data_IF_093267052269
#
_entry.id   IF_093267052269
#
_cell.length_a   1.000
_cell.length_b   1.000
_cell.length_c   1.000
_cell.angle_alpha   90.00
_cell.angle_beta   90.00
_cell.angle_gamma   90.00
#
_symmetry.space_group_name_H-M   'P 1'
#
loop_
_entity.id
_entity.type
_entity.pdbx_description
1 polymer ?
#
# COMPACT_ATOMS: atom_id res chain seq x y z
N UNK A 1 -12.69 20.78 34.50
CA UNK A 1 -11.88 19.77 34.02
C UNK A 1 -11.83 19.47 33.03
N UNK A 2 -11.27 19.69 31.40
CA UNK A 2 -11.24 19.15 30.22
C UNK A 2 -10.41 17.96 29.78
N UNK A 3 -10.74 17.68 28.15
CA UNK A 3 -10.19 17.07 27.61
C UNK A 3 -8.57 16.99 27.67
N UNK A 4 -7.66 15.98 28.01
CA UNK A 4 -6.34 16.17 28.16
C UNK A 4 -5.99 16.02 26.63
N UNK A 5 -4.75 16.95 26.36
CA UNK A 5 -4.42 17.05 25.51
C UNK A 5 -3.22 15.96 24.75
N UNK A 6 -3.41 15.12 23.75
CA UNK A 6 -2.74 13.96 23.46
C UNK A 6 -1.31 14.11 23.30
N UNK A 7 -1.25 15.41 22.66
CA UNK A 7 0.56 16.00 22.52
C UNK A 7 1.02 16.37 23.72
N UNK A 8 0.44 16.80 24.82
CA UNK A 8 1.13 17.26 25.97
C UNK A 8 1.07 15.83 27.54
N UNK A 9 0.28 14.86 26.55
CA UNK A 9 0.37 13.37 27.72
C UNK A 9 1.95 13.24 27.00
N UNK A 10 1.75 13.37 25.73
CA UNK A 10 3.17 12.39 24.95
C UNK A 10 4.61 13.06 25.36
N UNK A 11 4.28 14.42 25.60
CA UNK A 11 5.69 15.34 26.11
C UNK A 11 6.19 14.80 27.59
N UNK A 12 4.97 14.67 28.47
CA UNK A 12 5.15 14.42 30.03
C UNK A 12 5.27 13.56 30.24
N UNK A 13 4.75 12.22 30.36
CA UNK A 13 4.04 11.49 30.41
C UNK A 13 4.90 10.32 29.46
N UNK A 14 5.26 10.25 28.36
CA UNK A 14 5.52 9.63 27.06
C UNK A 14 4.62 8.62 26.38
N UNK A 15 4.98 7.50 25.30
CA UNK A 15 3.87 6.81 24.29
C UNK A 15 3.40 6.04 25.12
N UNK A 16 3.75 5.48 26.31
CA UNK A 16 2.76 4.42 26.75
C UNK A 16 1.29 4.72 27.21
N UNK A 17 1.51 5.89 27.78
CA UNK A 17 1.11 7.02 29.03
C UNK A 17 -0.06 7.34 27.65
N UNK A 18 0.21 7.92 26.78
CA UNK A 18 -0.35 8.43 25.86
C UNK A 18 -1.05 7.46 24.97
N UNK A 19 -0.59 5.89 24.83
CA UNK A 19 -1.37 4.97 24.00
C UNK A 19 -2.61 4.75 24.83
N UNK A 20 -1.90 4.10 26.20
CA UNK A 20 -3.46 4.11 27.05
C UNK A 20 -4.68 4.72 27.16
N UNK A 21 -4.45 6.36 27.30
CA UNK A 21 -4.80 7.47 27.15
C UNK A 21 -5.94 6.92 26.08
N UNK A 22 -5.27 7.40 24.57
CA UNK A 22 -5.99 7.25 23.51
C UNK A 22 -7.11 5.56 23.19
N UNK A 23 -6.29 5.06 24.00
CA UNK A 23 -7.25 3.49 23.55
C UNK A 23 -8.80 3.87 24.98
N UNK A 24 -7.98 4.41 26.36
CA UNK A 24 -9.60 4.21 27.09
C UNK A 24 -10.62 5.38 26.56
N UNK A 25 -9.84 6.41 26.01
CA UNK A 25 -11.35 7.56 25.41
C UNK A 25 -11.70 7.04 24.11
N UNK A 26 -11.08 6.15 23.02
CA UNK A 26 -11.38 5.51 22.13
C UNK A 26 -12.79 4.41 22.59
N UNK A 27 -12.36 3.90 23.38
CA UNK A 27 -13.35 2.54 23.97
C UNK A 27 -14.52 3.04 24.69
N UNK A 28 -14.22 3.52 25.43
CA UNK A 28 -15.40 4.90 26.01
C UNK A 28 -16.43 5.07 25.38
N UNK A 29 -16.27 5.67 23.98
CA UNK A 29 -17.48 6.13 23.12
C UNK A 29 -17.61 5.15 22.67
N UNK A 30 -16.96 3.72 22.52
CA UNK A 30 -17.55 2.46 21.65
C UNK A 30 -19.15 1.48 22.44
N UNK A 31 -18.07 1.59 23.17
CA UNK A 31 -19.10 1.07 24.71
C UNK A 31 -20.23 2.06 24.78
N UNK A 32 -20.41 2.83 25.05
CA UNK A 32 -20.94 3.90 25.13
C UNK A 32 -22.30 4.21 23.91
N UNK A 33 -21.72 3.29 23.20
CA UNK A 33 -22.62 2.82 21.84
C UNK A 33 -23.23 1.47 22.24
N UNK A 34 -22.82 0.56 22.95
CA UNK A 34 -23.18 -0.77 22.78
C UNK A 34 -22.20 -1.48 21.95
N UNK A 35 -21.15 -1.19 21.40
CA UNK A 35 -20.44 -1.50 20.52
C UNK A 35 -18.89 -2.49 20.93
N UNK A 36 -18.87 -3.86 20.87
CA UNK A 36 -17.76 -4.46 21.63
C UNK A 36 -16.60 -4.40 20.82
N UNK A 37 -15.54 -4.14 20.68
CA UNK A 37 -14.55 -4.22 19.89
C UNK A 37 -13.10 -4.53 20.47
N UNK A 38 -12.50 -5.46 20.14
CA UNK A 38 -10.92 -5.62 20.98
C UNK A 38 -10.02 -4.09 20.85
N UNK A 39 -9.49 -3.94 22.17
CA UNK A 39 -8.71 -3.56 22.07
C UNK A 39 -6.99 -3.40 20.89
N UNK A 40 -6.73 -4.78 20.55
CA UNK A 40 -5.86 -5.60 19.68
C UNK A 40 -6.21 -3.85 18.03
N UNK A 41 -7.22 -4.19 17.89
CA UNK A 41 -7.90 -3.00 16.26
C UNK A 41 -7.16 -1.56 16.69
N UNK A 42 -7.71 -0.96 17.67
CA UNK A 42 -7.30 0.38 17.95
C UNK A 42 -6.03 0.50 18.31
N UNK A 43 -5.29 -0.68 19.42
CA UNK A 43 -3.90 -0.81 19.54
C UNK A 43 -2.72 -0.37 18.02
N UNK A 44 -3.08 -1.10 17.13
CA UNK A 44 -2.67 -1.07 15.68
C UNK A 44 -2.74 0.06 15.25
N UNK A 45 -3.82 0.47 14.98
CA UNK A 45 -3.87 2.04 14.77
C UNK A 45 -3.46 3.42 15.39
N UNK A 46 -3.31 3.10 16.86
CA UNK A 46 -2.71 4.07 17.41
C UNK A 46 -1.32 3.70 17.41
N UNK A 47 -0.61 2.50 17.05
CA UNK A 47 0.91 2.37 16.99
C UNK A 47 1.36 2.97 15.55
N UNK A 48 0.44 3.29 14.46
CA UNK A 48 1.08 4.13 13.50
C UNK A 48 0.46 5.35 13.86
N UNK A 49 -0.56 5.98 14.31
CA UNK A 49 -0.28 7.63 14.64
C UNK A 49 0.73 8.05 15.88
N UNK A 50 1.49 7.25 16.27
CA UNK A 50 2.80 7.44 16.98
C UNK A 50 4.12 6.92 16.46
N UNK A 51 4.29 6.52 14.98
CA UNK A 51 4.78 5.67 14.55
C UNK A 51 6.11 6.80 14.64
N UNK A 52 5.59 7.94 13.99
CA UNK A 52 6.94 9.22 13.44
C UNK A 52 7.77 9.70 14.65
N UNK A 53 8.96 10.46 14.59
CA UNK A 53 9.67 11.40 15.11
C UNK A 53 9.80 12.74 14.22
N UNK A 54 10.04 13.46 15.05
CA UNK A 54 10.30 15.38 14.79
C UNK A 54 11.95 15.38 14.71
N UNK A 55 12.35 15.57 14.52
CA UNK A 55 13.94 15.71 14.44
C UNK A 55 14.22 17.40 15.11
N UNK A 56 15.00 17.59 16.25
CA UNK A 56 15.06 18.72 17.13
C UNK A 56 16.68 19.54 17.00
N UNK A 57 17.50 18.33 17.07
CA UNK A 57 18.96 18.61 16.09
C UNK A 57 19.94 17.39 15.58
N UNK A 58 20.15 17.89 14.32
CA UNK A 58 20.96 16.93 13.49
C UNK A 58 22.01 16.22 14.72
N UNK A 59 22.94 16.76 14.73
CA UNK A 59 24.10 16.26 15.47
C UNK A 59 25.17 16.44 14.29
N UNK A 60 25.79 15.31 14.27
CA UNK A 60 26.43 14.89 13.03
C UNK A 60 26.05 13.91 11.88
N UNK A 61 24.70 13.80 12.16
CA UNK A 61 23.76 13.31 10.73
C UNK A 61 23.68 14.29 9.80
N UNK A 62 23.02 13.48 8.15
CA UNK A 62 22.70 14.37 7.68
C UNK A 62 21.12 14.78 7.26
N UNK A 63 20.22 14.48 9.13
CA UNK A 63 18.96 15.00 8.75
C UNK A 63 19.05 16.43 9.29
N UNK A 64 17.66 16.64 9.01
CA UNK A 64 17.42 18.29 8.92
C UNK A 64 16.35 18.73 10.48
N UNK A 65 16.54 19.71 10.87
CA UNK A 65 15.66 19.92 12.23
C UNK A 65 14.42 20.51 11.54
N UNK A 66 13.52 19.95 12.27
CA UNK A 66 12.09 20.13 12.06
C UNK A 66 11.31 18.59 10.96
N UNK A 67 12.42 17.85 10.36
CA UNK A 67 12.29 16.90 9.82
C UNK A 67 11.37 15.62 9.93
N UNK A 68 10.53 15.49 9.83
CA UNK A 68 9.50 14.17 9.91
C UNK A 68 9.97 12.69 9.59
N UNK A 69 10.25 11.98 10.21
CA UNK A 69 10.32 10.09 9.84
C UNK A 69 10.35 9.35 10.70
N UNK A 70 10.30 7.99 10.30
CA UNK A 70 9.98 6.87 10.91
C UNK A 70 11.04 6.78 12.07
N UNK A 71 10.37 6.11 13.34
CA UNK A 71 11.15 6.10 14.45
C UNK A 71 12.64 5.03 14.21
N UNK A 72 12.28 3.69 13.57
CA UNK A 72 13.21 3.07 13.15
C UNK A 72 14.01 3.60 12.36
N UNK A 73 13.45 4.05 11.42
CA UNK A 73 14.41 4.58 10.22
C UNK A 73 16.01 5.75 11.37
N UNK A 74 15.26 6.72 11.92
CA UNK A 74 15.54 7.56 12.89
C UNK A 74 16.71 7.01 13.92
N UNK A 75 16.26 5.60 14.34
CA UNK A 75 17.42 4.97 15.24
C UNK A 75 18.33 3.93 14.51
N UNK A 76 18.18 3.77 13.24
CA UNK A 76 19.53 2.90 12.69
C UNK A 76 20.54 4.14 11.76
N UNK A 77 20.23 5.42 11.49
CA UNK A 77 21.04 6.73 11.37
C UNK A 77 21.68 7.11 12.33
N UNK A 78 21.37 7.00 13.43
CA UNK A 78 21.80 7.70 15.16
C UNK A 78 22.89 6.11 15.22
N UNK A 79 22.31 5.33 15.11
CA UNK A 79 22.88 3.58 15.09
C UNK A 79 24.42 4.05 14.19
N UNK A 80 24.32 4.14 13.24
CA UNK A 80 25.09 4.41 11.90
C UNK A 80 26.20 5.79 12.85
N UNK A 81 25.65 6.92 12.88
CA UNK A 81 26.27 7.85 13.12
C UNK A 81 26.97 7.76 14.39
N UNK A 82 27.24 7.26 15.35
CA UNK A 82 27.84 6.50 16.60
C UNK A 82 28.40 5.70 16.37
N UNK A 83 28.03 4.71 15.55
CA UNK A 83 29.46 3.73 15.01
C UNK A 83 30.61 4.60 14.67
N UNK A 84 30.23 5.54 13.64
CA UNK A 84 31.42 6.55 12.94
C UNK A 84 32.43 7.09 14.58
N UNK A 85 31.30 7.30 15.66
CA UNK A 85 32.35 8.64 16.57
C UNK A 85 31.46 10.01 16.73
N UNK A 86 30.83 9.88 15.68
CA UNK A 86 29.74 11.09 15.38
C UNK A 86 28.88 11.51 16.73
N UNK A 87 28.16 12.49 16.46
CA UNK A 87 26.99 13.06 17.95
C UNK A 87 25.88 12.60 17.14
N UNK A 88 24.90 11.85 17.64
CA UNK A 88 23.48 11.21 17.27
C UNK A 88 22.57 12.58 17.25
N UNK A 89 21.74 12.42 16.39
CA UNK A 89 20.60 13.42 16.20
C UNK A 89 19.70 13.11 16.90
N UNK A 90 18.75 14.33 18.07
CA UNK A 90 17.87 14.61 18.46
C UNK A 90 16.39 14.43 18.06
N UNK A 91 15.88 13.77 18.74
CA UNK A 91 14.33 13.92 17.77
C UNK A 91 12.96 13.90 19.13
N UNK A 92 12.23 14.04 18.99
CA UNK A 92 11.10 13.93 19.95
C UNK A 92 9.71 13.09 19.20
N UNK A 93 9.03 12.54 19.85
CA UNK A 93 8.16 11.54 19.46
C UNK A 93 7.14 12.40 19.08
N UNK A 94 6.33 12.41 18.17
CA UNK A 94 4.80 13.03 17.75
C UNK A 94 3.63 12.24 17.49
N UNK A 95 2.54 12.79 18.04
CA UNK A 95 1.24 12.23 17.43
C UNK A 95 0.81 12.85 16.62
N UNK A 96 0.68 11.74 15.40
CA UNK A 96 -0.02 12.44 14.12
C UNK A 96 -1.56 11.69 14.11
N UNK A 97 -2.43 12.81 13.26
CA UNK A 97 -3.79 12.40 13.48
C UNK A 97 -3.68 11.50 11.78
N UNK A 98 -4.93 10.87 11.67
CA UNK A 98 -4.78 9.67 10.76
C UNK A 98 -4.74 9.96 9.27
N UNK A 99 -5.17 11.26 9.00
CA UNK A 99 -5.16 12.13 7.94
C UNK A 99 -3.45 12.62 7.69
N UNK A 100 -3.16 13.00 8.59
CA UNK A 100 -1.17 13.35 8.51
C UNK A 100 -0.63 12.15 8.32
N UNK A 101 -1.05 10.77 9.01
CA UNK A 101 -0.16 9.44 9.23
C UNK A 101 -0.18 9.11 7.95
N UNK A 102 -1.37 8.90 7.35
CA UNK A 102 -1.70 8.21 5.73
C UNK A 102 -0.57 9.16 4.52
N UNK A 103 -0.43 10.48 4.79
CA UNK A 103 -0.28 11.76 3.91
C UNK A 103 1.52 11.34 4.45
N UNK A 104 1.88 11.34 5.47
CA UNK A 104 3.46 10.49 5.38
C UNK A 104 3.08 9.64 5.64
N UNK A 105 3.36 8.50 4.33
CA UNK A 105 4.03 7.23 4.40
C UNK A 105 5.02 7.17 3.18
N UNK A 106 5.19 6.23 3.00
CA UNK A 106 6.80 6.11 2.25
C UNK A 106 6.38 6.25 1.14
N UNK A 107 5.90 5.49 0.86
CA UNK A 107 4.68 5.04 -0.82
C UNK A 107 4.08 6.31 -1.20
N UNK A 108 5.05 7.05 -2.46
CA UNK A 108 4.27 7.81 -2.79
C UNK A 108 2.83 7.68 -3.66
N UNK A 109 2.88 6.40 -4.18
CA UNK A 109 1.54 5.84 -5.20
C UNK A 109 0.32 5.66 -3.42
N UNK A 110 0.84 5.09 -2.49
CA UNK A 110 -0.22 5.33 -1.34
C UNK A 110 -0.51 6.38 -0.65
N UNK A 111 0.35 7.07 -1.06
CA UNK A 111 0.20 9.06 -0.54
C UNK A 111 -0.46 9.09 -1.48
N UNK A 112 -0.72 9.31 -2.77
CA UNK A 112 -1.29 9.71 -3.53
C UNK A 112 -2.73 9.54 -4.16
N UNK A 113 -2.69 8.22 -3.82
CA UNK A 113 -3.90 7.25 -3.84
C UNK A 113 -4.85 7.52 -2.70
N UNK A 114 -4.56 9.03 -1.53
CA UNK A 114 -5.61 9.15 -0.48
C UNK A 114 -5.95 10.33 0.05
N UNK A 115 -5.19 11.48 -0.88
CA UNK A 115 -5.19 12.48 -0.96
C UNK A 115 -4.10 13.38 -1.43
N UNK A 116 -4.31 14.99 -1.97
CA UNK A 116 -3.75 15.90 -2.64
C UNK A 116 -2.69 15.37 -4.23
N UNK A 117 -3.14 14.45 -4.60
CA UNK A 117 -2.91 13.61 -5.80
C UNK A 117 -1.66 14.18 -6.70
N UNK A 118 -1.97 15.58 -7.11
CA UNK A 118 -1.28 16.14 -8.00
C UNK A 118 0.45 16.86 -7.21
N UNK A 119 -0.40 17.55 -5.99
CA UNK A 119 1.08 17.86 -5.06
C UNK A 119 2.01 17.05 -4.57
N UNK A 120 1.54 15.64 -4.25
CA UNK A 120 2.39 14.15 -4.17
C UNK A 120 3.12 13.81 -5.18
N UNK A 121 2.64 13.62 -6.82
CA UNK A 121 3.57 13.59 -7.69
C UNK A 121 4.25 14.07 -8.28
N UNK A 122 4.35 15.69 -7.83
CA UNK A 122 4.79 16.56 -8.08
C UNK A 122 6.55 16.58 -7.57
N UNK A 123 6.29 16.02 -6.34
CA UNK A 123 7.07 16.18 -5.18
C UNK A 123 7.85 15.09 -5.24
N UNK A 124 6.90 13.86 -5.47
CA UNK A 124 7.75 12.74 -5.93
C UNK A 124 9.15 13.04 -7.23
N UNK A 125 8.06 14.03 -8.57
CA UNK A 125 8.84 13.64 -9.60
C UNK A 125 10.20 14.31 -9.42
N UNK A 126 9.88 15.85 -8.51
CA UNK A 126 11.22 16.47 -8.25
C UNK A 126 12.18 16.04 -7.88
N UNK A 127 11.81 15.28 -6.92
CA UNK A 127 13.13 14.41 -6.09
C UNK A 127 13.29 12.74 -6.66
N UNK A 128 13.20 12.60 -7.39
CA UNK A 128 13.01 11.37 -7.80
C UNK A 128 12.62 10.25 -7.73
N UNK A 129 11.76 10.43 -6.72
CA UNK A 129 11.81 9.14 -5.80
C UNK A 129 11.12 7.60 -6.31
N UNK A 130 11.44 6.70 -5.97
CA UNK A 130 11.39 5.68 -6.19
C UNK A 130 10.48 4.67 -5.16
N UNK A 131 9.17 4.07 -5.66
CA UNK A 131 8.35 2.91 -4.72
C UNK A 131 8.80 1.91 -4.87
N UNK A 132 8.94 1.35 -3.74
CA UNK A 132 9.59 -0.07 -3.30
C UNK A 132 8.23 -1.09 -3.54
N UNK A 133 7.23 -0.75 -3.34
CA UNK A 133 6.44 -1.68 -3.31
C UNK A 133 5.96 -2.97 -2.63
N UNK A 134 6.52 -2.27 -0.92
CA UNK A 134 6.32 -3.13 0.34
C UNK A 134 5.31 -3.11 0.36
N UNK A 135 4.16 -2.46 0.48
CA UNK A 135 2.84 -1.72 1.16
C UNK A 135 1.69 -2.53 0.34
N UNK A 136 0.32 -2.75 0.58
CA UNK A 136 -0.53 -2.76 0.12
C UNK A 136 -1.06 -2.50 -1.27
N UNK A 137 -1.49 -1.09 -0.89
CA UNK A 137 -2.15 0.28 -1.61
C UNK A 137 -1.39 0.20 -3.07
N UNK A 138 0.06 -0.01 -3.06
CA UNK A 138 1.07 0.72 -4.19
C UNK A 138 0.98 -0.64 -5.07
N UNK A 139 1.07 -2.20 -4.54
CA UNK A 139 0.69 -3.56 -5.34
C UNK A 139 -0.20 -3.10 -5.56
N UNK A 140 -1.43 -3.07 -4.96
CA UNK A 140 -3.10 -3.52 -5.60
C UNK A 140 -3.24 -2.28 -7.30
N UNK A 141 -2.92 -1.17 -6.94
CA UNK A 141 -2.57 0.09 -7.85
C UNK A 141 -2.05 -0.34 -9.08
N UNK A 142 -0.60 -1.21 -8.83
CA UNK A 142 0.10 -1.45 -9.79
C UNK A 142 -0.15 -3.08 -10.41
N UNK A 143 -1.09 -3.26 -10.19
CA UNK A 143 -1.68 -4.94 -10.58
C UNK A 143 -0.95 -6.56 -10.07
N UNK A 144 -0.07 -5.86 -8.92
CA UNK A 144 1.04 -7.08 -8.50
C UNK A 144 0.46 -7.68 -7.61
N UNK A 145 0.79 -9.07 -7.05
CA UNK A 145 0.24 -9.89 -5.79
C UNK A 145 0.35 -9.21 -4.80
N UNK A 146 -0.38 -8.67 -3.87
CA UNK A 146 -0.04 -8.27 -2.23
C UNK A 146 0.65 -8.78 -1.49
N UNK A 147 1.45 -7.71 -0.64
CA UNK A 147 2.48 -9.05 0.67
C UNK A 147 1.77 -9.41 1.56
N UNK A 148 1.16 -9.78 1.49
CA UNK A 148 0.11 -10.59 2.71
C UNK A 148 -0.54 -11.89 2.37
N UNK A 149 -0.78 -12.53 3.40
CA UNK A 149 -1.40 -14.25 3.15
C UNK A 149 -0.45 -14.86 1.77
N UNK A 150 -1.24 -15.15 0.75
CA UNK A 150 -0.50 -16.68 -0.17
C UNK A 150 1.21 -15.57 -1.20
N UNK A 151 0.69 -13.73 -1.17
CA UNK A 151 1.73 -13.19 -1.58
C UNK A 151 2.87 -12.97 -0.79
N UNK A 152 2.38 -13.57 0.37
CA UNK A 152 3.99 -13.19 0.98
C UNK A 152 5.19 -14.36 1.18
N UNK A 153 4.38 -15.27 1.10
CA UNK A 153 5.40 -16.58 0.43
C UNK A 153 5.88 -16.47 -0.64
N UNK A 154 5.56 -15.78 -2.08
CA UNK A 154 6.09 -15.97 -2.91
C UNK A 154 7.29 -14.84 -3.11
N UNK A 155 7.20 -13.71 -2.69
CA UNK A 155 8.39 -12.49 -2.38
C UNK A 155 9.30 -13.20 -1.32
N UNK A 156 8.75 -13.83 -0.16
CA UNK A 156 10.31 -14.38 0.37
C UNK A 156 11.02 -15.15 -0.80
N UNK A 157 10.53 -16.08 -1.40
CA UNK A 157 10.97 -16.80 -2.36
C UNK A 157 11.68 -16.03 -3.09
N UNK A 158 11.48 -15.18 -3.95
CA UNK A 158 11.55 -14.22 -4.87
C UNK A 158 12.94 -13.50 -4.17
N UNK A 159 12.77 -13.27 -2.74
CA UNK A 159 14.33 -12.58 -2.43
C UNK A 159 14.83 -13.29 -1.45
N UNK A 160 15.07 -14.72 -1.72
CA UNK A 160 15.98 -15.60 -1.26
C UNK A 160 16.63 -16.22 -2.85
N UNK A 161 16.11 -15.99 -3.50
CA UNK A 161 16.97 -16.78 -4.95
C UNK A 161 17.89 -15.64 -5.71
N UNK A 162 19.06 -15.90 -5.80
CA UNK A 162 19.82 -16.30 -6.43
C UNK A 162 20.56 -17.65 -6.15
N UNK A 163 19.84 -18.07 -5.00
CA UNK A 163 21.03 -19.50 -4.77
C UNK A 163 19.19 -20.66 -4.85
N UNK A 164 18.16 -20.61 -4.17
CA UNK A 164 17.27 -21.20 -3.80
C UNK A 164 16.08 -21.71 -5.20
N UNK A 165 16.69 -20.86 -6.20
CA UNK A 165 15.56 -20.81 -7.59
C UNK A 165 16.10 -22.52 -7.91
N UNK A 166 17.49 -22.90 -8.09
CA UNK A 166 17.89 -24.25 -8.12
C UNK A 166 17.23 -25.46 -7.67
N UNK A 167 17.22 -24.73 -6.20
CA UNK A 167 16.51 -26.43 -5.12
C UNK A 167 15.15 -26.58 -5.67
N UNK A 168 14.32 -25.88 -5.79
CA UNK A 168 13.04 -25.66 -6.01
C UNK A 168 12.48 -26.13 -6.94
N UNK A 169 13.02 -26.09 -8.51
CA UNK A 169 13.51 -26.63 -9.72
C UNK A 169 13.68 -28.08 -9.99
N UNK A 170 14.55 -28.62 -8.83
CA UNK A 170 15.27 -29.72 -9.08
C UNK A 170 13.96 -30.52 -8.34
N UNK A 171 13.55 -29.93 -6.95
CA UNK A 171 12.25 -30.63 -6.69
C UNK A 171 11.21 -31.08 -7.02
N UNK A 172 11.24 -30.02 -8.05
CA UNK A 172 9.30 -30.02 -9.43
C UNK A 172 9.37 -31.17 -10.24
N UNK A 173 10.85 -31.03 -10.90
CA UNK A 173 11.73 -32.26 -11.55
C UNK A 173 11.43 -33.83 -11.17
N UNK A 174 11.80 -34.01 -9.85
CA UNK A 174 12.14 -35.11 -9.16
C UNK A 174 10.50 -35.60 -9.19
N UNK A 175 9.80 -35.35 -8.43
CA UNK A 175 8.42 -35.31 -8.58
C UNK A 175 7.51 -36.09 -9.92
N UNK A 176 7.86 -35.31 -11.15
CA UNK A 176 7.47 -35.97 -12.53
C UNK A 176 8.22 -37.08 -12.93
N UNK A 177 9.06 -37.89 -12.22
CA UNK A 177 9.68 -39.09 -13.14
C UNK A 177 9.46 -40.42 -12.54
N UNK A 178 8.30 -40.05 -11.06
CA UNK A 178 8.14 -41.31 -10.47
C UNK A 178 6.68 -41.80 -10.53
N UNK A 179 5.88 -41.10 -11.24
CA UNK A 179 4.30 -41.50 -11.59
C UNK A 179 4.38 -41.69 -13.12
N UNK A 180 4.98 -41.79 -13.89
CA UNK A 180 5.04 -42.58 -15.22
C UNK A 180 5.59 -43.86 -15.31
N UNK A 181 4.87 -44.57 -14.29
CA UNK A 181 4.62 -45.88 -14.80
C UNK A 181 4.10 -46.64 -16.26
N UNK A 182 5.33 -47.51 -17.14
CA UNK A 182 5.15 -48.22 -18.32
C UNK A 182 3.84 -48.18 -18.94
N UNK A 183 3.31 -47.24 -19.53
CA UNK A 183 2.03 -47.21 -20.74
C UNK A 183 2.85 -47.93 -21.71
N UNK A 184 2.30 -48.59 -21.78
CA UNK A 184 2.81 -49.55 -23.62
C UNK A 184 2.07 -48.38 -24.72
N UNK A 185 2.70 -47.99 -25.25
CA UNK A 185 2.56 -47.27 -26.61
C UNK A 185 1.52 -48.27 -27.67
N UNK A 186 1.05 -49.31 -27.19
CA UNK A 186 0.43 -50.00 -28.28
C UNK A 186 -0.91 -49.63 -29.29
N UNK A 187 -1.89 -49.48 -27.54
CA UNK A 187 -3.13 -49.36 -27.22
C UNK A 187 -3.96 -48.40 -27.82
N UNK A 188 -3.20 -46.97 -28.42
CA UNK A 188 -3.90 -45.86 -28.26
C UNK A 188 -4.28 -45.78 -30.07
N UNK A 189 -5.21 -46.73 -30.14
CA UNK A 189 -6.20 -46.45 -31.63
C UNK A 189 -6.83 -45.43 -31.54
N UNK A 190 -6.90 -44.74 -32.96
CA UNK A 190 -7.64 -43.05 -32.76
C UNK A 190 -8.95 -43.20 -32.99
N UNK A 191 -9.52 -44.56 -32.80
CA UNK A 191 -11.21 -44.72 -33.31
C UNK A 191 -12.05 -44.41 -32.20
N UNK A 192 -11.95 -44.68 -30.40
CA UNK A 192 -12.72 -44.30 -29.71
C UNK A 192 -12.66 -42.95 -28.98
N UNK A 193 -12.64 -41.72 -30.09
CA UNK A 193 -13.36 -40.53 -29.23
C UNK A 193 -14.47 -40.77 -29.70
N UNK A 194 -15.60 -41.08 -28.83
CA UNK A 194 -17.29 -40.65 -29.12
C UNK A 194 -17.52 -39.11 -28.67
N UNK A 195 -17.58 -38.55 -29.66
CA UNK A 195 -17.90 -36.75 -29.84
C UNK A 195 -19.04 -36.38 -29.34
N UNK A 196 -19.94 -37.29 -28.75
CA UNK A 196 -21.40 -37.10 -28.50
C UNK A 196 -21.62 -36.48 -27.04
N UNK A 197 -20.66 -36.40 -25.90
CA UNK A 197 -20.43 -36.44 -24.44
C UNK A 197 -20.64 -34.86 -24.03
N UNK A 198 -20.14 -33.87 -25.58
CA UNK A 198 -19.94 -32.24 -25.27
C UNK A 198 -21.31 -31.72 -25.03
N UNK A 199 -22.18 -32.40 -25.41
CA UNK A 199 -23.70 -31.50 -24.68
C UNK A 199 -23.78 -30.73 -23.67
N UNK A 200 -23.14 -31.33 -22.70
CA UNK A 200 -23.12 -30.84 -21.12
C UNK A 200 -22.86 -29.33 -21.07
N UNK A 201 -21.78 -28.33 -21.46
CA UNK A 201 -21.79 -27.62 -21.43
C UNK A 201 -22.00 -26.25 -21.79
N UNK A 202 -23.17 -26.45 -22.57
CA UNK A 202 -23.92 -25.82 -23.31
C UNK A 202 -25.30 -25.34 -22.36
N UNK A 203 -25.66 -25.82 -20.97
CA UNK A 203 -27.06 -25.82 -20.09
C UNK A 203 -26.57 -24.54 -19.23
N UNK A 204 -25.45 -24.54 -18.84
CA UNK A 204 -24.75 -23.89 -17.74
C UNK A 204 -24.95 -21.82 -18.19
N UNK A 205 -25.02 -21.90 -19.61
CA UNK A 205 -25.55 -20.18 -20.15
C UNK A 205 -24.16 -19.08 -19.65
N UNK A 206 -23.11 -19.68 -19.72
CA UNK A 206 -22.01 -19.15 -20.10
C UNK A 206 -20.92 -19.38 -21.26
N UNK A 207 -21.26 -18.02 -21.78
CA UNK A 207 -20.23 -17.83 -23.49
C UNK A 207 -19.20 -17.78 -23.18
N UNK A 208 -17.43 -18.50 -23.83
CA UNK A 208 -16.71 -17.83 -23.50
C UNK A 208 -16.18 -16.74 -24.20
N UNK A 209 -15.97 -16.44 -23.02
CA UNK A 209 -14.90 -14.69 -23.57
C UNK A 209 -14.12 -14.81 -24.34
N UNK A 210 -14.28 -14.57 -25.71
CA UNK A 210 -12.94 -14.07 -26.80
C UNK A 210 -13.65 -14.54 -28.12
N UNK A 211 -14.43 -15.25 -28.00
CA UNK A 211 -15.18 -16.28 -29.48
C UNK A 211 -16.05 -15.16 -30.38
N UNK A 212 -15.62 -13.56 -30.23
CA UNK A 212 -16.02 -13.19 -31.01
C UNK A 212 -15.94 -12.09 -32.09
N UNK A 213 -14.54 -12.61 -32.05
CA UNK A 213 -14.02 -12.11 -33.33
C UNK A 213 -13.88 -12.87 -34.48
N UNK A 214 -14.82 -13.16 -35.62
CA UNK A 214 -14.42 -13.75 -36.82
C UNK A 214 -14.06 -11.99 -37.37
N UNK A 215 -13.23 -11.85 -38.13
CA UNK A 215 -13.10 -11.39 -39.24
C UNK A 215 -13.77 -12.28 -40.87
N UNK A 216 -14.89 -11.38 -41.16
CA UNK A 216 -15.38 -11.93 -42.19
C UNK A 216 -16.29 -10.46 -42.73
N UNK A 217 -15.65 -9.93 -44.08
CA UNK A 217 -16.61 -9.16 -44.41
C UNK A 217 -18.39 -8.80 -44.21
N UNK A 218 -18.62 -7.55 -44.36
CA UNK A 218 -19.88 -7.04 -44.79
C UNK A 218 -20.05 -5.95 -44.14
N UNK A 219 -19.89 -4.53 -44.42
CA UNK A 219 -20.32 -3.50 -44.75
C UNK A 219 -21.62 -2.92 -43.60
N UNK A 220 -21.21 -0.97 -43.26
CA UNK A 220 -22.18 -0.72 -42.63
C UNK A 220 -22.13 -0.34 -41.66
N UNK A 221 -21.29 0.61 -40.83
CA UNK A 221 -21.71 1.72 -39.98
C UNK A 221 -20.97 2.48 -39.29
N UNK A 222 -20.21 3.09 -39.63
CA UNK A 222 -19.14 4.54 -39.16
C UNK A 222 -19.57 5.04 -37.88
N UNK A 223 -19.50 4.80 -36.73
CA UNK A 223 -20.09 5.84 -35.28
C UNK A 223 -18.75 6.52 -35.38
N UNK A 224 -19.24 7.99 -35.31
CA UNK A 224 -17.87 8.70 -35.12
C UNK A 224 -18.24 8.85 -33.74
N UNK A 225 -17.50 8.76 -32.69
CA UNK A 225 -17.71 9.33 -31.11
C UNK A 225 -16.87 10.22 -31.08
N UNK A 226 -17.12 11.45 -31.19
CA UNK A 226 -16.72 12.90 -30.67
C UNK A 226 -16.84 13.15 -29.70
N UNK A 227 -14.95 12.96 -29.40
CA UNK A 227 -14.31 13.12 -27.74
C UNK A 227 -13.98 14.67 -27.38
N UNK A 228 -14.99 15.59 -27.81
CA UNK A 228 -14.52 17.17 -28.25
C UNK A 228 -16.10 17.39 -26.77
N UNK A 229 -16.63 17.08 -26.12
CA UNK A 229 -17.62 17.67 -25.12
C UNK A 229 -17.48 17.18 -23.72
N UNK A 230 -16.39 16.99 -22.96
CA UNK A 230 -16.29 16.66 -21.51
C UNK A 230 -15.36 17.92 -21.07
N UNK A 231 -15.11 19.13 -21.57
CA UNK A 231 -14.53 20.38 -20.87
C UNK A 231 -15.41 21.49 -20.94
N UNK A 232 -16.60 21.23 -19.59
CA UNK A 232 -17.25 22.45 -18.86
C UNK A 232 -18.35 22.05 -18.47
N UNK A 233 -17.35 22.15 -16.89
CA UNK A 233 -18.29 22.44 -15.34
C UNK A 233 -17.37 22.16 -14.12
N UNK A 234 -16.52 22.90 -13.68
CA UNK A 234 -15.75 23.29 -12.79
C UNK A 234 -15.21 24.45 -12.44
N UNK A 235 -16.08 25.52 -12.65
CA UNK A 235 -15.37 26.80 -12.21
C UNK A 235 -16.46 27.63 -11.62
N UNK A 236 -16.45 27.37 -10.42
CA UNK A 236 -17.32 28.54 -9.26
C UNK A 236 -16.97 27.97 -7.84
N UNK A 237 -15.88 28.67 -6.66
CA UNK A 237 -15.71 28.64 -5.62
C UNK A 237 -14.33 28.94 -4.97
N UNK A 238 -13.96 30.32 -6.04
CA UNK A 238 -13.30 31.03 -4.99
C UNK A 238 -13.47 32.56 -4.99
N UNK A 239 -14.34 32.83 -4.32
CA UNK A 239 -14.16 34.31 -3.90
C UNK A 239 -14.71 34.50 -2.50
N UNK A 240 -13.71 34.56 -1.18
CA UNK A 240 -13.74 35.41 -0.41
C UNK A 240 -12.60 34.81 0.29
N UNK A 241 -11.43 35.63 0.28
CA UNK A 241 -10.40 35.88 1.59
C UNK A 241 -9.33 37.33 1.05
N UNK A 242 -9.65 38.48 0.88
CA UNK A 242 -8.72 39.52 0.52
C UNK A 242 -9.22 40.62 0.86
N UNK A 243 -8.70 41.33 2.01
CA UNK A 243 -8.83 42.61 2.63
C UNK A 243 -8.61 42.21 3.94
N UNK A 244 -7.03 42.86 4.05
CA UNK A 244 -6.73 42.99 5.02
C UNK A 244 -5.20 43.72 5.21
N UNK A 245 -4.85 45.27 4.71
CA UNK A 245 -4.21 46.17 3.94
C UNK A 245 -3.39 45.93 5.75
N UNK A 246 -1.79 45.59 5.09
CA UNK A 246 -0.81 45.58 6.03
C UNK A 246 0.00 46.98 6.37
N UNK A 247 -0.21 47.93 6.62
CA UNK A 247 0.38 49.39 6.17
C UNK A 247 1.70 48.60 6.53
N UNK A 248 2.96 48.74 5.77
CA UNK A 248 4.58 48.72 6.34
C UNK A 248 4.61 50.16 7.31
N UNK A 249 5.32 50.27 8.47
CA UNK A 249 6.08 51.45 8.56
C UNK A 249 7.27 50.94 9.71
#
# INVERSE_FOLDING_TARGET
EGAKNPKEILRISGREATQLYLLSEVQRVYRSQGVNIHDKHIEVILRQLLRRVMVRTAGDTDLLPGELLDRFKFEDINDYAVSRGGKPARAEPIVLGLTKAALNTESFLAMASFQETTRVLTEAAIRGQRDELRGLKENVIIGKLIPVGTGFSQRRVAVTNLEDEVELLIDAEIDQDEDLGDVDDSDLSMEDFDLDELDGVAELGMEPLGAGVTLADSDEDAVDLDFNSLDEEEEEDNDSFEDLDVEIE
#
